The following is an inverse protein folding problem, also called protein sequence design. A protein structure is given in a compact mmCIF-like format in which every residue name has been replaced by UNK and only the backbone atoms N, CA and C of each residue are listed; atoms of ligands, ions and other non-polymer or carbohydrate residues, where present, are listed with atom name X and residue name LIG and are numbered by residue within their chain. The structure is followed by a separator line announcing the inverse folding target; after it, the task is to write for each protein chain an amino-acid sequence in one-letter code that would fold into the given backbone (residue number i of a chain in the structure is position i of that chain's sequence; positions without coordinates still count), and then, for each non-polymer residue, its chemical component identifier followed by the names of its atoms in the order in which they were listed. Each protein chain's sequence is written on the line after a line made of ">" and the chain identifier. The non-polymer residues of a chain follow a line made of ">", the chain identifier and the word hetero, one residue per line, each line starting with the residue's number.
data_IF_035049455118
#
_entry.id   IF_035049455118
#
_cell.length_a   1.000
_cell.length_b   1.000
_cell.length_c   1.000
_cell.angle_alpha   90.00
_cell.angle_beta   90.00
_cell.angle_gamma   90.00
#
_symmetry.space_group_name_H-M   'P 1'
#
loop_
_entity.id
_entity.type
_entity.pdbx_description
1 polymer ?
#
# COMPACT_ATOMS: atom_id res chain seq x y z
N UNK A 1 -0.09 1.06 4.94
CA UNK A 1 1.86 0.78 5.13
C UNK A 1 2.28 2.01 5.85
N UNK A 2 3.56 2.10 6.08
CA UNK A 2 4.11 3.05 6.68
C UNK A 2 5.44 4.08 5.94
N UNK A 3 5.27 3.41 4.97
CA UNK A 3 5.79 4.22 4.18
C UNK A 3 5.57 3.63 2.46
N UNK A 4 4.97 4.57 1.31
CA UNK A 4 4.69 4.34 0.07
C UNK A 4 5.67 3.13 -0.69
N UNK A 5 7.02 2.97 -0.57
CA UNK A 5 7.62 2.05 -1.33
C UNK A 5 7.10 0.70 -0.72
N UNK A 6 6.70 0.31 0.40
CA UNK A 6 5.92 -0.63 0.90
C UNK A 6 4.51 -1.03 0.52
N UNK A 7 3.72 0.15 0.17
CA UNK A 7 2.74 0.08 -0.05
C UNK A 7 3.14 -0.24 -1.83
N UNK A 8 3.39 0.30 -2.83
CA UNK A 8 4.20 0.05 -4.00
C UNK A 8 4.05 -1.60 -3.77
N UNK A 9 4.90 -1.69 -3.03
CA UNK A 9 5.38 -3.19 -2.75
C UNK A 9 4.20 -4.21 -2.50
N UNK A 10 3.57 -4.38 -2.18
CA UNK A 10 2.23 -4.78 -1.67
C UNK A 10 1.48 -5.11 -3.07
N UNK A 11 1.28 -4.04 -3.41
CA UNK A 11 0.90 -3.72 -5.14
C UNK A 11 0.94 -4.26 -6.09
N UNK A 12 2.54 -4.36 -6.43
CA UNK A 12 3.02 -5.14 -7.36
C UNK A 12 2.75 -6.55 -6.97
N UNK A 13 3.05 -7.19 -5.43
CA UNK A 13 2.36 -8.70 -5.56
C UNK A 13 0.86 -8.82 -5.56
N UNK A 14 -0.16 -8.32 -5.52
CA UNK A 14 -1.52 -7.88 -5.28
C UNK A 14 -1.47 -8.20 -7.32
N UNK A 15 -1.32 -7.32 -8.23
CA UNK A 15 -1.22 -7.20 -9.64
C UNK A 15 -0.35 -8.39 -9.95
N UNK A 16 0.39 -8.94 -9.68
CA UNK A 16 1.47 -10.30 -10.21
C UNK A 16 0.22 -11.45 -10.19
N UNK A 17 -0.86 -11.34 -9.08
CA UNK A 17 -2.25 -12.32 -8.81
C UNK A 17 -2.97 -12.09 -9.37
N UNK A 18 -3.20 -10.76 -10.32
CA UNK A 18 -4.38 -10.73 -11.13
C UNK A 18 -5.18 -10.15 -9.96
N UNK A 19 -5.02 -9.25 -8.73
CA UNK A 19 -6.12 -8.97 -7.73
C UNK A 19 -5.72 -7.36 -7.81
N UNK A 20 -6.80 -6.53 -8.54
CA UNK A 20 -6.99 -4.79 -8.81
C UNK A 20 -6.86 -4.30 -7.20
N UNK A 21 -6.33 -3.66 -7.23
CA UNK A 21 -5.95 -2.94 -6.00
C UNK A 21 -5.68 -1.22 -6.28
N UNK A 22 -5.97 -0.55 -5.43
CA UNK A 22 -6.01 1.23 -5.46
C UNK A 22 -5.04 1.42 -4.60
N UNK A 23 -3.70 2.22 -4.92
CA UNK A 23 -3.26 3.14 -3.67
C UNK A 23 -3.99 4.05 -3.43
N UNK A 24 -4.07 4.83 -2.40
CA UNK A 24 -4.50 5.99 -1.66
C UNK A 24 -2.91 6.31 -0.74
N UNK A 25 -2.36 7.20 -1.21
CA UNK A 25 -1.58 7.91 -0.57
C UNK A 25 -2.11 9.25 -0.66
N UNK A 26 -2.27 10.03 1.12
CA UNK A 26 -1.92 11.82 1.23
C UNK A 26 -1.21 12.26 0.07
N UNK A 27 -2.43 13.05 -0.64
CA UNK A 27 -0.87 13.46 -1.50
C UNK A 27 -0.55 14.75 -0.98
N UNK A 28 0.34 14.81 -0.96
CA UNK A 28 1.30 15.55 -0.44
C UNK A 28 1.96 16.28 -1.76
N UNK A 29 0.42 17.59 -1.64
CA UNK A 29 0.81 18.53 -3.17
C UNK A 29 2.19 19.41 -3.01
N UNK A 30 2.32 19.30 -3.71
CA UNK A 30 4.12 20.38 -3.92
C UNK A 30 3.72 21.87 -3.84
N UNK A 31 3.29 22.37 -2.66
CA UNK A 31 3.38 23.35 -2.28
C UNK A 31 4.48 23.60 -1.24
N UNK A 32 5.85 24.12 -1.77
CA UNK A 32 6.68 23.95 -1.16
C UNK A 32 6.65 24.98 0.09
N UNK A 33 6.87 24.23 1.24
CA UNK A 33 7.18 24.81 2.77
C UNK A 33 8.08 23.25 3.21
N UNK A 34 9.31 23.82 3.60
CA UNK A 34 9.99 23.05 4.44
C UNK A 34 9.12 22.61 5.80
N UNK A 35 9.79 21.22 5.87
CA UNK A 35 9.70 20.49 7.37
C UNK A 35 8.25 20.40 8.19
N UNK A 36 7.56 19.18 7.78
CA UNK A 36 7.23 18.07 8.70
C UNK A 36 7.06 16.63 7.85
N UNK A 37 7.82 15.66 8.11
CA UNK A 37 7.77 14.76 7.42
C UNK A 37 6.82 13.73 8.82
N UNK A 38 5.26 13.97 8.43
CA UNK A 38 4.77 13.38 9.34
C UNK A 38 3.93 12.25 8.02
N UNK A 39 4.38 11.06 8.83
CA UNK A 39 4.42 10.06 8.18
C UNK A 39 2.74 9.70 7.26
N UNK A 40 2.49 9.86 6.78
CA UNK A 40 1.24 9.80 5.56
C UNK A 40 1.56 8.59 5.71
N UNK A 41 1.08 7.56 6.30
CA UNK A 41 0.69 6.17 5.90
C UNK A 41 -0.05 5.93 4.92
N UNK A 42 0.66 4.84 3.91
CA UNK A 42 -0.31 4.77 2.17
C UNK A 42 -1.11 3.83 2.72
N UNK A 43 -2.72 4.17 2.32
CA UNK A 43 -3.31 3.20 2.54
C UNK A 43 -3.85 2.26 1.02
N UNK A 44 -3.71 0.81 0.97
CA UNK A 44 -3.90 -0.04 0.03
C UNK A 44 -5.51 -0.26 0.09
N UNK A 45 -5.96 -0.13 -1.25
CA UNK A 45 -7.83 -0.78 -1.33
C UNK A 45 -7.64 -2.05 -1.70
N UNK A 46 -8.71 -2.72 -1.58
CA UNK A 46 -9.00 -4.14 -2.36
C UNK A 46 -10.33 -4.25 -2.66
N UNK A 47 -10.91 -4.76 -3.80
CA UNK A 47 -12.40 -5.22 -3.57
C UNK A 47 -12.79 -6.41 -2.43
N UNK A 48 -13.78 -6.05 -2.05
CA UNK A 48 -14.21 -7.22 -1.24
C UNK A 48 -13.88 -8.67 -1.51
N UNK A 49 -13.74 -9.11 -2.92
CA UNK A 49 -14.34 -10.48 -3.11
C UNK A 49 -12.67 -10.92 -2.54
N UNK A 50 -11.89 -9.97 -2.93
CA UNK A 50 -10.16 -10.46 -2.78
C UNK A 50 -9.52 -9.81 -1.98
N UNK A 51 -9.96 -9.78 -0.65
CA UNK A 51 -10.23 -8.90 0.67
C UNK A 51 -9.23 -10.54 1.69
N UNK A 52 -9.64 -11.53 1.71
CA UNK A 52 -9.32 -12.88 2.10
C UNK A 52 -7.76 -13.23 1.44
N UNK A 53 -7.87 -13.00 0.20
CA UNK A 53 -6.39 -13.76 -0.69
C UNK A 53 -5.39 -12.44 -0.54
N UNK A 54 -5.97 -11.28 -0.74
CA UNK A 54 -4.83 -9.94 -0.55
C UNK A 54 -4.26 -10.09 1.07
N UNK A 55 -4.85 -10.45 1.79
CA UNK A 55 -4.81 -10.24 3.49
C UNK A 55 -3.85 -11.71 3.40
N UNK A 56 -3.89 -12.82 3.18
CA UNK A 56 -3.12 -14.16 3.24
C UNK A 56 -1.48 -13.58 2.24
N UNK A 57 -1.90 -13.19 1.14
CA UNK A 57 -0.60 -12.79 0.10
C UNK A 57 0.48 -11.98 1.04
N UNK A 58 -0.19 -10.52 1.24
CA UNK A 58 0.44 -9.72 2.21
C UNK A 58 1.04 -10.35 3.62
N UNK A 59 0.31 -11.01 4.09
CA UNK A 59 1.10 -11.57 5.26
C UNK A 59 2.17 -12.36 5.16
N UNK A 60 1.69 -13.04 4.19
CA UNK A 60 3.12 -14.04 4.18
C UNK A 60 4.14 -13.17 3.47
N UNK A 61 3.85 -12.00 2.63
CA UNK A 61 5.11 -11.28 2.23
C UNK A 61 5.42 -10.82 3.40
N UNK A 62 5.14 -10.09 4.57
CA UNK A 62 5.94 -8.75 6.04
C UNK A 62 5.84 -9.80 7.44
N UNK A 63 5.11 -11.23 7.11
CA UNK A 63 5.21 -12.10 8.37
C UNK A 63 5.95 -13.22 8.49
N UNK A 64 6.49 -13.39 7.11
CA UNK A 64 7.84 -14.68 6.70
C UNK A 64 9.20 -14.24 7.29
N UNK A 65 9.24 -13.51 8.39
CA UNK A 65 10.58 -12.65 8.76
C UNK A 65 10.72 -13.04 10.42
#
# INVERSE_FOLDING_TARGET
>A
FPNRAFAEQAQKVLESRDIPSVLKSPDTGILGTTSASVGGGVNLYVEKENEQKAFELLNALYNGI
#
